data_IF_489657160884
#
_entry.id   IF_489657160884
#
_cell.length_a   1.000
_cell.length_b   1.000
_cell.length_c   1.000
_cell.angle_alpha   90.00
_cell.angle_beta   90.00
_cell.angle_gamma   90.00
#
_symmetry.space_group_name_H-M   'P 1'
#
loop_
_entity.id
_entity.type
_entity.pdbx_description
1 polymer ?
#
# COMPACT_ATOMS: atom_id res chain seq x y z
N UNK A 1 -16.20 -12.42 -26.60
CA UNK A 1 -15.32 -12.51 -25.66
C UNK A 1 -15.05 -10.89 -24.52
N UNK A 2 -15.83 -10.76 -23.70
CA UNK A 2 -16.07 -9.57 -22.93
C UNK A 2 -14.17 -9.38 -22.19
N UNK A 3 -13.72 -8.35 -22.29
CA UNK A 3 -12.35 -8.12 -21.09
C UNK A 3 -12.40 -7.22 -20.54
N UNK A 4 -12.05 -6.89 -19.51
CA UNK A 4 -12.08 -5.48 -18.44
C UNK A 4 -10.54 -5.47 -17.79
N UNK A 5 -9.83 -4.50 -18.55
CA UNK A 5 -8.51 -3.97 -17.84
C UNK A 5 -8.71 -2.44 -17.61
N UNK A 6 -7.84 -2.31 -16.09
CA UNK A 6 -7.80 -0.96 -15.65
C UNK A 6 -6.59 -0.29 -15.95
N UNK A 7 -7.03 1.13 -16.23
CA UNK A 7 -6.25 1.88 -16.93
C UNK A 7 -5.04 2.79 -15.41
N UNK A 8 -4.11 3.25 -15.24
CA UNK A 8 -2.99 3.37 -14.57
C UNK A 8 -3.33 5.06 -14.30
N UNK A 9 -4.36 5.32 -15.00
CA UNK A 9 -4.85 7.05 -14.69
C UNK A 9 -5.79 7.01 -13.81
N UNK A 10 -5.68 7.82 -12.84
CA UNK A 10 -7.08 8.26 -11.72
C UNK A 10 -7.13 9.86 -11.40
N UNK A 11 -6.71 10.48 -12.02
CA UNK A 11 -6.45 12.16 -12.00
C UNK A 11 -7.73 12.15 -10.73
N UNK A 12 -8.59 12.37 -10.05
CA UNK A 12 -9.67 12.62 -9.45
C UNK A 12 -9.82 11.64 -8.18
N UNK A 13 -9.18 10.37 -8.06
CA UNK A 13 -9.06 9.55 -6.78
C UNK A 13 -8.33 10.37 -6.04
N UNK A 14 -8.98 10.14 -4.61
CA UNK A 14 -8.20 10.18 -3.66
C UNK A 14 -7.67 9.31 -2.97
N UNK A 15 -6.21 9.23 -2.47
CA UNK A 15 -5.53 8.22 -1.65
C UNK A 15 -5.41 8.58 -0.28
N UNK A 16 -4.98 7.30 0.30
CA UNK A 16 -4.40 7.16 1.37
C UNK A 16 -2.94 6.48 1.59
N UNK A 17 -1.81 7.02 2.35
CA UNK A 17 -0.78 6.26 2.67
C UNK A 17 -0.57 5.56 3.97
N UNK A 18 -0.31 4.50 4.19
CA UNK A 18 -0.24 3.95 5.78
C UNK A 18 1.03 4.10 5.72
N UNK A 19 1.82 4.15 6.63
CA UNK A 19 3.34 3.95 6.78
C UNK A 19 4.06 3.79 8.12
N UNK A 20 4.56 2.65 8.17
CA UNK A 20 5.35 1.98 9.31
C UNK A 20 6.45 3.30 9.40
N UNK A 21 6.34 3.43 11.12
CA UNK A 21 7.65 4.47 11.39
C UNK A 21 9.24 3.20 11.36
N UNK A 22 8.81 1.80 11.97
CA UNK A 22 9.63 1.22 12.35
C UNK A 22 10.80 0.73 10.95
N UNK A 23 11.77 0.48 10.92
CA UNK A 23 12.56 0.59 9.86
C UNK A 23 12.52 1.30 8.55
N UNK A 24 12.16 2.96 9.01
CA UNK A 24 11.93 4.10 8.41
C UNK A 24 12.90 4.20 7.33
N UNK A 25 14.26 4.01 7.56
CA UNK A 25 14.84 4.37 6.23
C UNK A 25 14.27 3.47 4.80
N UNK A 26 13.61 2.31 5.11
CA UNK A 26 13.35 1.46 4.01
C UNK A 26 11.63 1.85 3.77
N UNK A 27 11.17 2.47 5.04
CA UNK A 27 9.80 2.49 4.52
C UNK A 27 9.40 3.94 4.14
N UNK A 28 10.66 4.73 4.14
CA UNK A 28 11.30 5.97 3.28
C UNK A 28 11.23 5.99 1.51
N UNK A 29 11.99 5.16 1.50
CA UNK A 29 11.91 4.77 -0.01
C UNK A 29 10.90 3.91 -0.61
N UNK A 30 9.76 3.05 0.12
CA UNK A 30 8.48 2.53 -0.44
C UNK A 30 7.61 3.41 -0.54
N UNK A 31 7.70 4.75 0.53
CA UNK A 31 6.57 6.15 0.79
C UNK A 31 7.32 6.36 -1.14
N UNK A 32 8.43 7.06 -1.07
CA UNK A 32 8.94 7.86 -2.34
C UNK A 32 8.70 6.88 -3.71
N UNK A 33 8.55 5.70 -3.68
CA UNK A 33 7.97 5.25 -5.09
C UNK A 33 6.66 5.19 -5.22
N UNK A 34 6.08 4.91 -4.12
CA UNK A 34 4.58 5.06 -4.08
C UNK A 34 4.19 6.62 -4.87
N UNK A 35 4.49 7.64 -3.67
CA UNK A 35 4.55 8.76 -4.19
C UNK A 35 5.15 9.09 -5.25
N UNK A 36 6.10 8.75 -6.28
CA UNK A 36 5.92 8.96 -7.42
C UNK A 36 5.26 8.35 -8.54
N UNK A 37 4.86 6.71 -8.46
CA UNK A 37 3.83 6.53 -9.02
C UNK A 37 2.18 6.95 -9.21
N UNK A 38 2.11 7.27 -8.16
CA UNK A 38 0.26 8.74 -7.72
C UNK A 38 0.53 9.48 -8.46
N UNK A 39 1.78 10.56 -9.06
CA UNK A 39 1.74 11.59 -9.50
C UNK A 39 2.62 11.40 -11.04
N UNK A 40 3.29 10.55 -11.22
CA UNK A 40 3.49 10.64 -12.92
C UNK A 40 2.94 9.75 -13.70
N UNK A 41 2.34 8.53 -13.21
CA UNK A 41 1.26 7.41 -13.80
C UNK A 41 -0.30 7.99 -13.24
N UNK A 42 0.00 8.15 -12.18
CA UNK A 42 -2.05 7.91 -11.56
C UNK A 42 -2.42 9.34 -12.12
N UNK A 43 -1.33 10.44 -12.28
CA UNK A 43 -1.89 11.71 -12.60
C UNK A 43 -2.73 12.50 -11.30
N UNK A 44 -2.28 12.37 -10.18
CA UNK A 44 -3.07 12.55 -8.91
C UNK A 44 -2.16 13.99 -8.56
N UNK A 45 -3.04 15.16 -7.88
CA UNK A 45 -2.61 15.96 -7.52
C UNK A 45 -2.62 15.74 -5.68
N UNK A 46 -1.11 16.49 -5.15
CA UNK A 46 -0.92 16.64 -4.20
C UNK A 46 -1.81 16.72 -2.80
N UNK A 47 -2.97 17.17 -2.74
CA UNK A 47 -3.75 17.47 -2.48
C UNK A 47 -4.67 16.10 -2.13
N UNK A 48 -4.88 15.41 -2.87
CA UNK A 48 -5.73 14.13 -3.23
C UNK A 48 -4.88 12.38 -2.36
N UNK A 49 -3.60 13.11 -1.94
CA UNK A 49 -2.54 12.23 -1.13
C UNK A 49 -2.99 12.74 0.20
N UNK A 50 -2.96 11.83 1.42
CA UNK A 50 -2.75 11.86 2.65
C UNK A 50 -1.82 10.84 2.86
N UNK A 51 -0.90 11.29 3.92
CA UNK A 51 0.56 10.17 4.03
C UNK A 51 0.14 10.21 5.92
N UNK A 52 -0.33 9.00 6.34
CA UNK A 52 -0.30 8.77 7.72
C UNK A 52 0.57 7.57 7.98
N UNK A 53 2.07 8.17 9.72
CA UNK A 53 2.55 7.55 10.10
C UNK A 53 1.91 6.06 11.35
N UNK A 54 2.07 5.19 10.93
CA UNK A 54 1.88 4.22 12.31
C UNK A 54 3.22 3.78 13.20
N UNK A 55 3.53 3.33 14.09
CA UNK A 55 4.50 3.29 15.02
C UNK A 55 5.30 1.81 14.44
N UNK A 56 4.28 0.61 14.31
CA UNK A 56 4.54 -0.54 13.80
C UNK A 56 3.77 -1.18 12.31
N UNK A 57 4.25 -1.78 12.22
CA UNK A 57 3.24 -2.81 11.33
C UNK A 57 1.96 -3.65 11.64
N UNK A 58 1.96 -3.86 12.83
CA UNK A 58 1.27 -4.42 14.10
C UNK A 58 -0.12 -3.30 14.20
N UNK A 59 0.11 -2.17 14.06
CA UNK A 59 -1.01 -1.36 14.06
C UNK A 59 -1.62 -0.75 12.79
N UNK A 60 -1.03 -1.34 11.49
CA UNK A 60 -1.02 -0.79 10.13
C UNK A 60 -2.45 -1.28 9.50
N UNK A 61 -3.35 -2.94 10.08
CA UNK A 61 -4.80 -2.93 9.74
C UNK A 61 -5.19 -1.82 10.59
N UNK A 62 -5.04 -1.36 11.66
CA UNK A 62 -6.33 -0.63 12.40
C UNK A 62 -6.39 0.73 11.98
N UNK A 63 -4.95 1.16 11.55
CA UNK A 63 -5.13 2.43 10.84
C UNK A 63 -6.18 2.39 9.66
N UNK A 64 -6.01 1.38 8.59
CA UNK A 64 -5.81 1.06 7.53
C UNK A 64 -7.54 0.77 7.37
N UNK A 65 -7.89 0.19 8.13
CA UNK A 65 -9.45 -0.04 8.86
C UNK A 65 -10.58 1.34 9.12
N UNK A 66 -9.39 2.17 9.87
CA UNK A 66 -10.26 3.46 10.26
C UNK A 66 -10.36 4.40 8.98
N UNK A 67 -9.40 4.03 8.05
CA UNK A 67 -9.27 5.09 7.16
C UNK A 67 -10.54 4.45 5.51
N UNK A 68 -10.70 3.33 5.36
CA UNK A 68 -11.49 2.47 5.04
C UNK A 68 -13.09 2.89 5.66
N UNK A 69 -13.34 2.43 6.63
CA UNK A 69 -14.51 3.31 7.35
C UNK A 69 -15.01 4.68 7.06
N UNK A 70 -14.01 5.44 6.67
CA UNK A 70 -14.31 7.20 6.69
C UNK A 70 -14.37 7.40 5.58
N UNK A 71 -14.89 6.12 4.25
CA UNK A 71 -15.20 6.28 3.08
C UNK A 71 -14.90 7.55 2.04
N UNK A 72 -13.55 8.18 2.97
CA UNK A 72 -12.93 9.77 2.24
C UNK A 72 -11.88 9.53 0.97
N UNK A 73 -11.63 8.11 0.77
CA UNK A 73 -10.46 7.82 -0.01
C UNK A 73 -11.22 6.63 -1.01
N UNK A 74 -10.80 6.88 -1.77
CA UNK A 74 -11.37 5.48 -3.18
C UNK A 74 -9.81 4.49 -3.23
N UNK A 75 -8.74 4.65 -2.81
CA UNK A 75 -7.95 2.75 -2.31
C UNK A 75 -6.76 3.79 -1.38
N UNK A 76 -6.69 2.71 -1.01
CA UNK A 76 -5.58 2.98 0.28
C UNK A 76 -4.26 1.84 0.05
N UNK A 77 -2.87 2.62 0.13
CA UNK A 77 -1.54 1.91 0.18
C UNK A 77 -1.05 1.74 1.28
N UNK A 78 -0.55 0.41 1.73
CA UNK A 78 -0.09 0.25 3.07
C UNK A 78 1.51 -0.07 3.02
N UNK A 79 1.97 0.43 3.76
CA UNK A 79 3.69 0.35 3.32
C UNK A 79 3.98 0.45 4.71
N UNK A 80 5.45 -0.46 4.34
CA UNK A 80 6.16 -1.11 5.33
C UNK A 80 7.11 -2.25 5.44
N UNK A 81 7.98 -2.21 6.89
CA UNK A 81 8.76 -3.20 6.40
C UNK A 81 8.93 -4.06 7.55
N UNK A 82 8.84 -5.83 7.76
CA UNK A 82 9.18 -6.31 8.49
C UNK A 82 10.10 -7.35 8.33
N UNK A 83 11.25 -7.57 9.07
CA UNK A 83 12.32 -8.39 8.96
C UNK A 83 12.63 -9.92 10.03
N UNK A 84 13.00 -10.51 9.46
CA UNK A 84 13.29 -12.08 10.53
C UNK A 84 14.27 -11.65 11.24
N UNK A 85 13.51 -11.95 13.20
CA UNK A 85 14.62 -12.13 13.34
C UNK A 85 15.00 -13.59 13.95
N UNK A 86 14.64 -13.27 16.02
CA UNK A 86 15.34 -14.74 15.81
C UNK A 86 13.99 -15.47 16.91
N UNK A 87 12.95 -14.76 16.93
CA UNK A 87 11.99 -15.33 17.67
C UNK A 87 10.53 -15.30 16.74
N UNK A 88 9.27 -16.19 16.72
CA UNK A 88 8.58 -16.35 16.44
C UNK A 88 7.54 -14.96 16.11
N UNK A 89 8.36 -13.87 16.54
CA UNK A 89 7.81 -12.28 16.40
C UNK A 89 7.46 -11.64 15.14
N UNK A 90 8.31 -11.89 14.02
CA UNK A 90 8.09 -11.80 12.70
C UNK A 90 6.87 -12.28 12.16
N UNK A 91 6.29 -13.80 12.25
CA UNK A 91 5.64 -14.59 11.69
C UNK A 91 4.37 -14.14 12.11
N UNK A 92 4.19 -14.01 13.51
CA UNK A 92 2.73 -12.99 14.07
C UNK A 92 2.40 -12.06 13.79
N UNK A 93 3.57 -10.68 13.29
CA UNK A 93 3.23 -9.48 12.66
C UNK A 93 3.17 -9.60 11.62
N UNK A 94 3.95 -10.27 10.77
CA UNK A 94 3.87 -10.29 9.21
C UNK A 94 2.61 -11.18 8.80
N UNK A 95 1.90 -12.30 9.30
CA UNK A 95 0.76 -13.23 9.16
C UNK A 95 -0.82 -11.90 9.41
N UNK A 96 -0.50 -11.40 10.82
CA UNK A 96 -1.83 -10.68 11.13
C UNK A 96 -2.04 -9.35 10.55
N UNK A 97 -0.71 -8.89 10.13
CA UNK A 97 -0.96 -7.63 9.18
C UNK A 97 -1.19 -7.80 8.38
N UNK A 98 -0.84 -9.02 7.03
CA UNK A 98 -1.49 -9.59 5.76
C UNK A 98 -2.79 -9.97 6.20
N UNK A 99 -3.29 -10.33 7.01
CA UNK A 99 -4.33 -11.31 6.82
C UNK A 99 -5.45 -9.80 7.09
N UNK A 100 -4.95 -8.75 8.54
CA UNK A 100 -5.94 -7.94 8.56
C UNK A 100 -6.23 -7.08 7.34
N UNK A 101 -5.27 -6.47 6.46
CA UNK A 101 -5.18 -5.68 5.50
C UNK A 101 -5.99 -6.79 4.29
N UNK A 102 -5.79 -7.85 4.17
CA UNK A 102 -6.89 -8.73 2.75
C UNK A 102 -8.28 -8.39 3.21
N UNK A 103 -8.47 -8.43 4.68
CA UNK A 103 -9.95 -8.72 5.13
C UNK A 103 -10.62 -7.79 5.08
N UNK A 104 -10.10 -6.40 5.31
CA UNK A 104 -10.37 -4.72 5.12
C UNK A 104 -10.45 -4.65 3.86
N UNK A 105 -9.46 -5.18 3.02
CA UNK A 105 -10.18 -4.63 1.61
C UNK A 105 -11.29 -5.45 0.65
N UNK A 106 -11.40 -6.67 1.03
CA UNK A 106 -12.73 -7.70 0.52
C UNK A 106 -14.29 -6.94 1.56
N UNK A 107 -14.17 -6.83 2.65
CA UNK A 107 -15.27 -6.32 3.28
C UNK A 107 -15.59 -5.17 3.29
N UNK A 108 -15.14 -3.96 2.39
CA UNK A 108 -14.84 -2.41 2.30
C UNK A 108 -15.06 -2.38 0.95
N UNK A 109 -14.92 -3.15 -0.19
CA UNK A 109 -15.13 -3.34 -0.99
C UNK A 109 -14.09 -2.15 -1.89
N UNK A 110 -12.96 -2.21 -1.09
CA UNK A 110 -11.85 -0.90 -1.53
C UNK A 110 -10.34 -1.41 -1.60
N UNK A 111 -9.46 -0.93 -2.97
CA UNK A 111 -8.30 -1.51 -3.29
C UNK A 111 -7.51 -0.88 -1.98
N UNK A 112 -6.96 -1.75 -1.40
CA UNK A 112 -5.77 -2.19 -0.81
C UNK A 112 -4.49 -2.29 -1.13
N UNK A 113 -3.33 -1.53 -1.41
CA UNK A 113 -1.84 -1.63 -2.08
C UNK A 113 -1.23 -2.38 -0.80
N UNK A 114 -0.84 -3.85 -1.16
CA UNK A 114 -0.04 -4.18 -0.02
C UNK A 114 1.54 -4.37 -0.45
N UNK A 115 2.03 -2.90 -0.13
CA UNK A 115 3.32 -2.89 0.42
C UNK A 115 4.16 -3.20 1.59
N UNK A 116 3.66 -4.52 2.08
CA UNK A 116 4.67 -4.59 3.58
C UNK A 116 5.63 -5.24 3.13
N UNK A 117 6.70 -5.48 3.07
CA UNK A 117 7.86 -6.12 3.03
C UNK A 117 7.74 -7.15 4.08
N UNK A 118 8.11 -8.65 3.73
CA UNK A 118 8.40 -9.61 5.02
C UNK A 118 9.84 -10.29 4.31
N UNK A 119 10.72 -9.85 5.00
CA UNK A 119 12.10 -10.37 4.39
C UNK A 119 12.68 -11.52 5.65
N UNK A 120 13.90 -12.25 5.10
CA UNK A 120 14.84 -13.05 6.11
C UNK A 120 15.77 -11.77 6.54
N UNK A 121 16.42 -10.56 5.51
CA UNK A 121 17.60 -9.88 6.21
C UNK A 121 17.19 -8.43 5.32
N UNK A 122 18.21 -7.47 6.06
CA UNK A 122 17.99 -5.82 5.60
C UNK A 122 18.29 -6.16 4.00
N UNK A 123 19.38 -7.15 3.20
CA UNK A 123 19.77 -6.80 2.25
C UNK A 123 18.64 -6.68 1.40
N UNK A 124 17.69 -7.81 1.75
CA UNK A 124 16.33 -8.49 0.53
C UNK A 124 15.45 -6.65 0.89
N UNK A 125 15.40 -6.34 2.04
CA UNK A 125 14.67 -5.33 2.29
C UNK A 125 14.97 -4.32 1.48
N UNK A 126 16.21 -3.64 1.36
CA UNK A 126 17.10 -2.92 0.50
C UNK A 126 16.58 -2.80 -0.93
N UNK A 127 16.78 -4.54 -1.21
CA UNK A 127 16.60 -4.52 -2.89
C UNK A 127 15.39 -4.71 -3.54
N UNK A 128 14.26 -4.65 -2.31
CA UNK A 128 13.17 -4.43 -2.92
C UNK A 128 12.66 -3.07 -2.09
N UNK A 129 13.25 -2.34 -1.75
CA UNK A 129 12.62 -0.69 -1.63
C UNK A 129 13.83 0.18 -2.33
N UNK A 130 13.90 -0.34 -3.75
CA UNK A 130 15.02 0.15 -4.48
C UNK A 130 14.51 1.99 -5.46
N UNK A 131 15.17 2.51 -5.31
CA UNK A 131 14.63 4.42 -5.50
C UNK A 131 14.08 4.26 -7.64
N UNK A 132 14.21 3.21 -7.89
CA UNK A 132 14.08 3.48 -9.53
C UNK A 132 13.45 2.06 -9.80
N UNK A 133 13.84 0.99 -9.66
CA UNK A 133 13.37 -0.22 -9.80
C UNK A 133 13.25 -1.06 -9.03
N UNK A 134 12.59 -2.19 -8.92
CA UNK A 134 12.25 -3.43 -7.67
C UNK A 134 11.81 -2.67 -6.99
N UNK A 135 10.48 -1.77 -6.77
CA UNK A 135 10.23 -1.06 -5.40
C UNK A 135 8.80 -1.36 -5.18
N UNK A 136 8.46 -2.25 -3.65
CA UNK A 136 7.34 -2.56 -3.85
C UNK A 136 6.40 -1.73 -3.25
N UNK A 137 6.84 -0.17 -2.84
CA UNK A 137 5.86 1.04 -2.99
C UNK A 137 5.86 1.29 -3.84
N UNK A 138 5.89 1.31 -4.78
CA UNK A 138 5.56 1.63 -6.46
C UNK A 138 4.65 0.69 -6.92
N UNK A 139 4.69 -0.30 -6.80
CA UNK A 139 4.15 -2.08 -7.50
C UNK A 139 2.95 -2.00 -7.21
N UNK A 140 2.94 -1.58 -5.50
CA UNK A 140 1.48 -1.06 -5.06
C UNK A 140 0.42 0.13 -5.17
N UNK A 141 1.35 1.01 -5.38
CA UNK A 141 0.58 2.26 -6.14
C UNK A 141 -0.23 1.86 -6.97
N UNK A 142 0.70 1.24 -8.06
CA UNK A 142 0.28 0.97 -9.70
C UNK A 142 -1.51 0.13 -9.35
N UNK A 143 -0.91 -1.32 -8.34
CA UNK A 143 -2.07 -2.08 -8.53
C UNK A 143 -3.31 -1.15 -7.87
N UNK A 144 -3.36 -0.38 -7.01
CA UNK A 144 -4.33 0.25 -6.50
C UNK A 144 -4.87 1.49 -7.40
N UNK A 145 -4.22 2.18 -8.68
CA UNK A 145 -4.32 2.96 -9.47
C UNK A 145 -5.19 2.10 -10.47
N UNK A 146 -4.93 1.11 -10.88
CA UNK A 146 -5.53 -0.12 -12.20
C UNK A 146 -6.83 -0.33 -11.05
N UNK A 147 -6.69 -1.18 -9.82
CA UNK A 147 -7.86 -1.36 -9.51
C UNK A 147 -9.24 -0.77 -9.47
N UNK A 148 -8.82 0.96 -9.15
CA UNK A 148 -10.18 2.13 -8.81
C UNK A 148 -10.67 2.09 -9.91
N UNK A 149 -9.98 1.45 -11.67
CA UNK A 149 -10.28 2.01 -12.57
C UNK A 149 -10.96 0.29 -12.65
N UNK A 150 -10.43 -0.54 -12.49
CA UNK A 150 -11.75 -1.49 -12.54
C UNK A 150 -12.91 -1.77 -11.51
N UNK A 151 -12.52 -1.69 -10.17
CA UNK A 151 -13.84 -1.19 -9.80
C UNK A 151 -15.17 -0.47 -10.36
N UNK A 152 -14.84 0.58 -10.75
CA UNK A 152 -15.46 1.65 -11.63
C UNK A 152 -16.24 1.11 -12.58
N UNK A 153 -15.44 0.86 -13.55
CA UNK A 153 -16.24 -0.41 -14.80
C UNK A 153 -16.93 -1.14 -13.75
N UNK A 154 -16.90 -2.08 -13.33
CA UNK A 154 -17.70 -3.01 -12.91
C UNK A 154 -18.80 -2.53 -12.21
N UNK A 155 -18.61 -1.53 -10.77
CA UNK A 155 -19.98 -1.20 -10.33
C UNK A 155 -21.24 0.24 -11.24
N UNK A 156 -20.51 0.16 -12.48
CA UNK A 156 -21.67 0.54 -13.35
C UNK A 156 -22.77 -0.18 -13.62
#
# INVERSE_FOLDING_TARGET
MNIIEGSTTANEAKIAIAVVRFNRFINNNLLEGALDILKRIGHIKDENITTIWTPGAYELPLIVKALAISHKYDGIIALGTVIRGITLHFELIARECSSGLSNISIENTLPIGFGLLTTDNISQAIERSGVKANNKGSEAALAVLEMINILQIIKK
#
